data_IF_632840891359
#
_entry.id   IF_632840891359
#
_cell.length_a   1.000
_cell.length_b   1.000
_cell.length_c   1.000
_cell.angle_alpha   90.00
_cell.angle_beta   90.00
_cell.angle_gamma   90.00
#
_symmetry.space_group_name_H-M   'P 1'
#
loop_
_entity.id
_entity.type
_entity.pdbx_description
1 polymer ?
#
# COMPACT_ATOMS: atom_id res chain seq x y z
N UNK A 1 -81.84 -32.74 -12.69
CA UNK A 1 -81.18 -33.09 -11.47
C UNK A 1 -79.24 -33.23 -11.80
N UNK A 2 -79.17 -31.75 -12.37
CA UNK A 2 -77.77 -32.33 -13.41
C UNK A 2 -77.18 -30.74 -13.06
N UNK A 3 -77.41 -29.76 -12.48
CA UNK A 3 -76.83 -28.46 -12.39
C UNK A 3 -76.57 -28.05 -10.92
N UNK A 4 -76.34 -28.97 -9.91
CA UNK A 4 -75.92 -28.58 -8.98
C UNK A 4 -74.70 -28.83 -8.27
N UNK A 5 -73.97 -29.59 -9.04
CA UNK A 5 -72.33 -29.43 -8.97
C UNK A 5 -70.90 -29.11 -9.19
N UNK A 6 -71.22 -28.40 -10.23
CA UNK A 6 -70.59 -27.86 -10.80
C UNK A 6 -69.96 -26.21 -9.67
N UNK A 7 -70.62 -25.40 -8.66
CA UNK A 7 -70.47 -24.57 -8.04
C UNK A 7 -69.55 -24.63 -6.92
N UNK A 8 -69.47 -26.06 -6.17
CA UNK A 8 -68.70 -26.64 -5.18
C UNK A 8 -67.59 -26.48 -5.06
N UNK A 9 -66.91 -27.10 -6.71
CA UNK A 9 -65.24 -27.31 -7.20
C UNK A 9 -64.65 -25.98 -7.09
N UNK A 10 -65.36 -24.39 -7.55
CA UNK A 10 -64.57 -23.39 -7.56
C UNK A 10 -63.94 -22.61 -6.30
N UNK A 11 -64.63 -23.21 -4.93
CA UNK A 11 -64.13 -22.27 -3.75
C UNK A 11 -63.47 -22.81 -2.67
N UNK A 12 -62.29 -23.50 -3.14
CA UNK A 12 -61.26 -24.43 -2.26
C UNK A 12 -59.74 -24.23 -3.23
N UNK A 13 -60.36 -22.92 -4.03
CA UNK A 13 -58.36 -22.74 -4.36
C UNK A 13 -58.08 -21.17 -4.43
N UNK A 14 -58.88 -20.56 -2.92
CA UNK A 14 -58.30 -19.44 -3.05
C UNK A 14 -57.76 -19.55 -1.28
N UNK A 15 -58.28 -20.38 -0.33
CA UNK A 15 -57.23 -20.55 0.82
C UNK A 15 -55.63 -20.51 0.93
N UNK A 16 -55.14 -21.01 -0.34
CA UNK A 16 -53.67 -21.24 -0.74
C UNK A 16 -52.43 -20.48 -0.62
N UNK A 17 -53.12 -18.61 -0.47
CA UNK A 17 -52.24 -17.94 -0.55
C UNK A 17 -52.03 -16.83 0.78
N UNK A 18 -52.69 -16.91 1.27
CA UNK A 18 -53.43 -16.42 2.66
C UNK A 18 -51.98 -17.41 3.98
N UNK A 19 -51.67 -18.80 3.50
CA UNK A 19 -50.99 -19.55 4.36
C UNK A 19 -49.41 -19.10 4.21
N UNK A 20 -49.21 -19.09 2.34
CA UNK A 20 -47.53 -18.69 2.09
C UNK A 20 -47.41 -17.22 3.03
N UNK A 21 -48.40 -16.59 2.77
CA UNK A 21 -47.98 -15.04 3.19
C UNK A 21 -47.53 -14.91 5.17
N UNK A 22 -47.97 -16.10 5.76
CA UNK A 22 -48.24 -16.08 7.28
C UNK A 22 -46.99 -17.07 7.55
N UNK A 23 -46.32 -18.18 6.34
CA UNK A 23 -44.70 -18.59 6.90
C UNK A 23 -44.14 -17.77 6.25
N UNK A 24 -44.36 -17.19 5.52
CA UNK A 24 -43.02 -15.25 5.19
C UNK A 24 -43.17 -14.76 6.27
N UNK A 25 -44.01 -14.60 7.24
CA UNK A 25 -44.16 -13.37 8.14
C UNK A 25 -43.54 -14.61 9.57
N UNK A 26 -43.68 -15.59 9.63
CA UNK A 26 -42.77 -16.78 10.69
C UNK A 26 -41.72 -16.82 10.04
N UNK A 27 -41.32 -16.32 9.54
CA UNK A 27 -39.84 -16.61 9.06
C UNK A 27 -38.73 -15.54 9.47
N UNK A 28 -38.90 -15.20 11.11
CA UNK A 28 -38.17 -14.13 11.65
C UNK A 28 -36.94 -13.91 10.85
N UNK A 29 -37.14 -13.25 9.66
CA UNK A 29 -35.96 -13.08 8.86
C UNK A 29 -34.75 -12.23 9.71
N UNK A 30 -35.13 -12.09 10.91
CA UNK A 30 -33.62 -11.13 12.02
C UNK A 30 -32.65 -12.20 12.57
N UNK A 31 -33.21 -13.89 12.07
CA UNK A 31 -32.36 -14.63 13.17
C UNK A 31 -31.79 -15.36 12.07
N UNK A 32 -31.82 -15.00 10.30
CA UNK A 32 -30.97 -15.48 9.38
C UNK A 32 -29.97 -14.36 8.99
N UNK A 33 -29.72 -13.18 10.09
CA UNK A 33 -28.98 -12.32 9.54
C UNK A 33 -27.43 -12.51 10.26
N UNK A 34 -27.07 -13.11 11.10
CA UNK A 34 -25.98 -13.71 11.58
C UNK A 34 -25.19 -15.50 11.61
N UNK A 35 -25.16 -15.54 10.25
CA UNK A 35 -24.13 -16.08 10.01
C UNK A 35 -22.77 -16.01 10.28
N UNK A 36 -22.11 -16.63 11.53
CA UNK A 36 -20.60 -16.67 12.16
C UNK A 36 -19.88 -16.54 11.04
N UNK A 37 -19.12 -15.15 11.02
CA UNK A 37 -18.54 -15.41 10.43
C UNK A 37 -17.22 -16.36 10.38
N UNK A 38 -16.65 -16.68 9.25
CA UNK A 38 -15.94 -17.89 9.53
C UNK A 38 -14.45 -17.24 9.32
N UNK A 39 -13.43 -18.26 9.99
CA UNK A 39 -12.14 -18.31 9.53
C UNK A 39 -11.50 -17.76 8.40
N UNK A 40 -12.04 -18.88 7.39
CA UNK A 40 -11.49 -18.22 5.68
C UNK A 40 -12.28 -16.94 5.47
N UNK A 41 -13.86 -16.51 5.89
CA UNK A 41 -13.94 -15.01 5.73
C UNK A 41 -12.90 -14.09 6.41
N UNK A 42 -12.33 -14.59 7.13
CA UNK A 42 -11.58 -13.65 8.04
C UNK A 42 -10.45 -13.64 7.25
N UNK A 43 -10.02 -14.56 6.90
CA UNK A 43 -8.25 -14.48 6.10
C UNK A 43 -8.89 -13.57 4.47
N UNK A 44 -9.85 -13.52 4.03
CA UNK A 44 -10.46 -13.52 2.94
C UNK A 44 -10.74 -11.85 3.07
N UNK A 45 -10.96 -11.59 3.87
CA UNK A 45 -11.06 -9.70 4.54
C UNK A 45 -9.76 -9.07 4.36
N UNK A 46 -8.75 -9.74 5.32
CA UNK A 46 -7.63 -9.30 5.58
C UNK A 46 -7.07 -8.95 4.52
N UNK A 47 -6.87 -10.13 3.93
CA UNK A 47 -5.88 -9.74 2.63
C UNK A 47 -6.85 -8.69 1.37
N UNK A 48 -8.19 -8.91 1.55
CA UNK A 48 -8.76 -7.74 0.57
C UNK A 48 -8.38 -6.30 1.58
N UNK A 49 -8.52 -6.13 2.45
CA UNK A 49 -7.66 -4.68 3.33
C UNK A 49 -6.72 -4.67 2.63
N UNK A 50 -5.40 -5.24 2.60
CA UNK A 50 -3.95 -4.92 1.82
C UNK A 50 -4.45 -4.85 0.71
N UNK A 51 -4.83 -5.57 -0.44
CA UNK A 51 -5.19 -5.24 -1.76
C UNK A 51 -5.67 -3.80 -1.99
N UNK A 52 -6.75 -3.65 -0.92
CA UNK A 52 -7.65 -2.14 -1.27
C UNK A 52 -6.18 -1.02 -0.53
N UNK A 53 -5.51 -1.80 0.07
CA UNK A 53 -4.64 -0.31 0.95
C UNK A 53 -3.32 -0.08 -0.06
N UNK A 54 -2.81 -1.40 -0.67
CA UNK A 54 -2.17 -0.98 -1.33
C UNK A 54 -2.02 -0.59 -2.90
N UNK A 55 -3.47 -0.64 -3.33
CA UNK A 55 -4.28 0.31 -4.69
C UNK A 55 -3.97 1.68 -4.02
N UNK A 56 -4.34 2.48 -3.09
CA UNK A 56 -4.44 3.45 -2.66
C UNK A 56 -3.32 4.31 -2.39
N UNK A 57 -2.68 3.35 -1.41
CA UNK A 57 -1.17 3.41 -1.72
C UNK A 57 -0.11 4.47 -2.60
N UNK A 58 -0.67 3.10 -4.01
CA UNK A 58 0.11 3.35 -5.21
C UNK A 58 -0.41 4.73 -6.01
N UNK A 59 -1.56 4.82 -5.44
CA UNK A 59 -2.50 5.98 -6.32
C UNK A 59 -1.80 7.22 -5.89
N UNK A 60 -1.59 7.71 -4.54
CA UNK A 60 -1.03 8.31 -3.84
C UNK A 60 0.13 8.64 -4.21
N UNK A 61 1.09 7.70 -4.01
CA UNK A 61 2.82 7.64 -3.85
C UNK A 61 3.08 7.94 -5.77
N UNK A 62 2.09 7.12 -6.53
CA UNK A 62 2.29 7.15 -7.76
C UNK A 62 2.47 8.36 -8.40
N UNK A 63 1.79 9.33 -8.20
CA UNK A 63 1.42 10.85 -8.89
C UNK A 63 2.78 11.89 -8.68
N UNK A 64 2.51 12.63 -9.41
CA UNK A 64 3.72 13.62 -9.26
C UNK A 64 3.31 14.96 -7.88
N UNK A 65 4.99 14.89 -7.26
CA UNK A 65 4.71 14.88 -5.87
C UNK A 65 4.07 14.23 -4.81
N UNK A 66 4.28 13.15 -5.13
CA UNK A 66 3.17 12.06 -4.06
C UNK A 66 4.30 12.00 -3.07
N UNK A 67 5.75 12.00 -3.60
CA UNK A 67 6.65 12.33 -2.65
C UNK A 67 7.43 13.51 -2.09
N UNK A 68 7.64 13.81 -3.07
CA UNK A 68 8.19 15.21 -3.19
C UNK A 68 7.21 16.13 -2.24
N UNK A 69 6.38 16.16 -2.32
CA UNK A 69 5.25 17.19 -1.93
C UNK A 69 4.50 16.89 -0.69
N UNK A 70 5.51 15.67 -0.18
CA UNK A 70 4.76 15.35 1.00
C UNK A 70 5.77 15.33 2.36
N UNK A 71 5.98 16.10 3.28
CA UNK A 71 7.17 15.80 4.22
C UNK A 71 7.39 14.66 4.73
N UNK A 72 6.27 13.80 5.17
CA UNK A 72 6.27 12.53 5.37
C UNK A 72 7.09 11.49 5.00
N UNK A 73 7.37 12.03 2.98
CA UNK A 73 7.82 10.85 2.42
C UNK A 73 8.79 11.46 1.55
N UNK A 74 8.98 12.40 1.66
CA UNK A 74 9.91 13.47 0.62
C UNK A 74 11.25 12.85 1.26
N UNK A 75 12.18 12.31 0.27
CA UNK A 75 13.10 11.48 -0.21
C UNK A 75 14.13 12.49 0.29
N UNK A 76 15.20 12.80 1.19
CA UNK A 76 16.50 13.67 0.87
C UNK A 76 17.40 13.01 0.73
N UNK A 77 18.42 13.01 0.59
CA UNK A 77 19.57 12.82 0.16
C UNK A 77 20.17 11.68 1.68
N UNK A 78 21.03 10.22 1.32
CA UNK A 78 21.06 9.31 1.65
C UNK A 78 22.20 9.95 3.14
N UNK A 79 21.75 9.41 4.07
CA UNK A 79 22.84 9.81 5.54
C UNK A 79 24.03 9.99 4.85
N UNK A 80 24.26 8.84 4.65
CA UNK A 80 26.25 8.20 4.13
C UNK A 80 26.26 9.69 3.32
N UNK A 81 25.55 10.14 2.69
CA UNK A 81 25.75 11.68 1.98
C UNK A 81 25.85 12.89 2.36
N UNK A 82 25.87 12.71 3.69
CA UNK A 82 25.75 14.38 4.86
C UNK A 82 27.17 14.76 4.15
N UNK A 83 28.38 14.31 3.83
CA UNK A 83 29.34 15.18 4.24
C UNK A 83 29.38 15.85 2.80
N UNK A 84 28.82 15.66 1.26
CA UNK A 84 27.99 16.01 0.37
C UNK A 84 27.63 17.53 0.99
N UNK A 85 26.24 17.45 1.67
CA UNK A 85 25.75 18.83 2.37
C UNK A 85 26.21 19.42 3.08
N UNK A 86 27.04 18.65 3.78
CA UNK A 86 28.33 19.42 4.99
C UNK A 86 29.15 20.65 4.43
N UNK A 87 29.94 20.13 3.17
CA UNK A 87 31.22 20.70 2.25
C UNK A 87 30.19 20.77 0.55
N UNK A 88 28.93 21.66 0.21
CA UNK A 88 28.27 21.77 -0.20
C UNK A 88 28.87 22.84 -0.78
N UNK A 89 29.37 24.04 -0.14
CA UNK A 89 30.16 25.04 -0.91
C UNK A 89 31.70 24.65 -1.99
N UNK A 90 32.24 23.32 -1.51
CA UNK A 90 33.18 23.04 -2.07
C UNK A 90 33.24 22.56 -3.94
N UNK A 91 31.79 22.66 -3.81
CA UNK A 91 31.32 21.89 -5.29
C UNK A 91 31.04 23.05 -5.99
N UNK A 92 31.82 23.56 -7.48
CA UNK A 92 30.62 24.43 -8.17
C UNK A 92 29.43 23.74 -8.40
N UNK A 93 28.68 25.17 -7.95
CA UNK A 93 27.21 25.03 -8.89
C UNK A 93 26.60 23.85 -7.56
N UNK A 94 26.71 23.40 -6.47
CA UNK A 94 26.77 22.09 -5.58
C UNK A 94 25.70 22.17 -4.68
N UNK A 95 25.00 23.58 -4.73
CA UNK A 95 23.20 23.41 -4.37
C UNK A 95 22.29 23.13 -5.35
N UNK A 96 22.84 23.73 -6.32
CA UNK A 96 21.85 23.45 -7.43
C UNK A 96 21.48 21.71 -8.08
N UNK A 97 22.95 21.51 -7.32
CA UNK A 97 23.09 19.63 -7.63
C UNK A 97 22.61 18.98 -6.62
N UNK A 98 22.54 19.48 -5.62
CA UNK A 98 22.32 18.39 -4.77
C UNK A 98 20.02 18.68 -4.40
N UNK A 99 19.77 19.90 -4.76
CA UNK A 99 18.63 20.12 -5.46
C UNK A 99 17.92 19.08 -6.62
N UNK A 100 18.54 19.37 -7.65
CA UNK A 100 18.05 18.55 -8.75
C UNK A 100 18.51 17.10 -8.18
N UNK A 101 19.54 16.61 -7.39
CA UNK A 101 19.52 15.28 -7.04
C UNK A 101 18.03 14.70 -6.47
N UNK A 102 17.95 15.41 -5.06
CA UNK A 102 16.73 15.37 -4.10
C UNK A 102 15.08 15.23 -5.32
N UNK A 103 15.33 16.14 -5.94
CA UNK A 103 14.38 16.30 -7.06
C UNK A 103 14.14 15.01 -7.94
N UNK A 104 15.17 14.18 -8.58
CA UNK A 104 15.09 13.32 -9.13
C UNK A 104 15.23 12.02 -8.67
N UNK A 105 15.82 11.60 -7.35
CA UNK A 105 15.60 10.71 -6.09
C UNK A 105 13.70 10.88 -6.02
N UNK A 106 13.74 11.56 -5.48
CA UNK A 106 11.90 11.46 -5.15
C UNK A 106 10.95 11.08 -6.59
N UNK A 107 11.44 11.75 -7.99
CA UNK A 107 10.94 11.33 -9.11
C UNK A 107 11.06 9.65 -9.80
N UNK A 108 11.73 9.46 -9.18
CA UNK A 108 11.87 7.87 -9.39
C UNK A 108 11.50 6.76 -8.20
N UNK A 109 11.30 7.80 -7.23
CA UNK A 109 10.34 6.60 -6.37
C UNK A 109 9.03 6.86 -6.68
N UNK A 110 8.50 7.89 -7.02
CA UNK A 110 6.76 8.62 -7.81
C UNK A 110 6.83 7.21 -9.30
N UNK A 111 7.84 7.24 -9.79
CA UNK A 111 7.47 6.36 -10.80
C UNK A 111 7.82 5.02 -10.70
N UNK A 112 8.92 4.49 -9.92
CA UNK A 112 8.99 3.09 -9.38
C UNK A 112 7.36 2.21 -8.71
N UNK A 113 6.98 2.87 -7.74
CA UNK A 113 6.04 2.90 -7.03
C UNK A 113 4.67 2.36 -8.02
N UNK A 114 4.49 2.80 -9.01
CA UNK A 114 3.67 2.49 -9.63
C UNK A 114 3.30 0.59 -10.40
N UNK A 115 4.75 0.25 -10.54
CA UNK A 115 4.83 -1.19 -10.43
C UNK A 115 4.69 -2.15 -9.08
N UNK A 116 4.67 -1.46 -7.81
CA UNK A 116 4.15 -2.00 -7.05
C UNK A 116 3.11 -3.08 -6.78
N UNK A 117 1.98 -2.59 -7.06
CA UNK A 117 0.63 -3.35 -6.66
C UNK A 117 1.39 -4.47 -7.17
N UNK A 118 1.56 -5.10 -8.78
CA UNK A 118 0.97 -6.46 -8.84
C UNK A 118 1.97 -7.23 -7.77
N UNK A 119 3.19 -7.09 -7.52
CA UNK A 119 4.70 -7.29 -6.50
C UNK A 119 3.56 -7.59 -5.16
N UNK A 120 2.89 -6.70 -4.49
CA UNK A 120 2.37 -6.71 -3.64
C UNK A 120 0.69 -7.44 -3.04
N UNK A 121 0.45 -7.57 -4.32
CA UNK A 121 -1.01 -8.63 -4.64
C UNK A 121 -0.65 -9.81 -4.66
N UNK A 122 0.71 -10.51 -5.23
CA UNK A 122 1.11 -11.56 -5.17
C UNK A 122 1.74 -12.10 -4.29
N UNK A 123 2.19 -11.24 -3.11
CA UNK A 123 2.94 -11.71 -1.47
C UNK A 123 1.52 -11.77 -1.09
N UNK A 124 0.80 -10.90 -0.69
CA UNK A 124 -0.65 -11.05 -0.11
C UNK A 124 -1.81 -12.57 -0.30
N UNK A 125 -1.33 -12.86 -2.05
CA UNK A 125 -1.95 -14.07 -2.09
C UNK A 125 -1.30 -14.93 -1.54
N UNK A 126 -0.18 -15.39 -1.60
CA UNK A 126 0.77 -16.46 -1.04
C UNK A 126 0.58 -16.57 0.34
N UNK A 127 0.65 -15.08 0.86
CA UNK A 127 0.68 -14.87 2.72
C UNK A 127 -0.43 -16.13 3.17
N UNK A 128 0.43 -16.71 4.48
CA UNK A 128 -0.01 -17.59 4.91
C UNK A 128 -0.62 -17.33 6.35
N UNK A 129 -2.20 -16.73 6.41
CA UNK A 129 -2.72 -16.78 7.72
C UNK A 129 -2.90 -17.76 8.82
N UNK A 130 -2.39 -17.66 9.96
CA UNK A 130 -2.76 -19.01 10.77
C UNK A 130 -3.51 -18.40 11.38
N UNK A 131 -3.40 -17.36 11.97
CA UNK A 131 -4.31 -16.05 13.16
C UNK A 131 -5.13 -14.96 13.05
N UNK A 132 -5.89 -15.35 11.68
CA UNK A 132 -6.49 -14.61 11.25
C UNK A 132 -7.64 -13.46 12.31
N UNK A 133 -8.02 -14.46 13.29
CA UNK A 133 -8.79 -13.60 14.26
C UNK A 133 -7.68 -13.26 14.89
N UNK A 134 -7.10 -13.14 15.59
CA UNK A 134 -5.58 -12.45 16.42
C UNK A 134 -5.49 -11.38 15.58
N UNK A 135 -5.26 -11.16 13.93
CA UNK A 135 -5.28 -10.01 13.13
C UNK A 135 -6.27 -8.98 13.42
N UNK A 136 -7.38 -9.86 13.03
CA UNK A 136 -8.64 -9.14 12.89
C UNK A 136 -8.97 -8.18 13.98
N UNK A 137 -8.91 -9.08 15.28
CA UNK A 137 -9.20 -8.41 16.79
C UNK A 137 -8.13 -7.49 17.62
N UNK A 138 -6.83 -7.51 16.55
CA UNK A 138 -5.53 -6.95 17.02
C UNK A 138 -5.54 -5.49 16.68
N UNK A 139 -4.68 -5.05 16.78
CA UNK A 139 -4.22 -3.36 16.62
C UNK A 139 -4.34 -2.88 15.08
N UNK A 140 -4.95 -1.77 15.04
CA UNK A 140 -5.51 -1.08 13.78
C UNK A 140 -4.23 -0.49 12.69
N UNK A 141 -2.71 -1.79 12.45
CA UNK A 141 -2.44 -2.13 11.58
C UNK A 141 -2.02 -3.25 11.31
N UNK A 142 -2.28 -4.45 12.05
CA UNK A 142 -2.27 -5.50 12.66
C UNK A 142 -1.57 -6.62 11.13
N UNK A 143 -2.69 -5.94 10.23
CA UNK A 143 -2.56 -7.11 8.91
C UNK A 143 -1.53 -6.71 7.64
N UNK A 144 -0.91 -5.32 8.04
CA UNK A 144 0.02 -4.49 7.18
C UNK A 144 1.59 -4.57 7.99
N UNK A 145 1.46 -5.06 9.60
CA UNK A 145 2.48 -5.57 10.33
C UNK A 145 3.22 -7.03 9.75
N UNK A 146 2.07 -7.96 9.44
CA UNK A 146 2.04 -9.22 9.55
C UNK A 146 2.78 -9.31 8.05
N UNK A 147 1.98 -8.57 6.95
CA UNK A 147 2.79 -8.74 5.65
C UNK A 147 3.92 -8.03 5.86
N UNK A 148 4.18 -7.17 6.22
CA UNK A 148 5.60 -6.66 6.27
C UNK A 148 6.57 -7.46 7.20
N UNK A 149 6.26 -8.07 8.14
CA UNK A 149 7.46 -9.23 8.92
C UNK A 149 7.12 -10.16 7.93
N UNK A 150 6.57 -10.93 7.33
CA UNK A 150 6.41 -12.02 6.39
C UNK A 150 6.69 -11.77 5.12
N UNK A 151 7.42 -11.23 4.48
CA UNK A 151 7.40 -10.78 2.88
C UNK A 151 8.56 -9.52 3.08
N UNK A 152 8.68 -8.51 3.13
CA UNK A 152 9.77 -7.56 3.48
C UNK A 152 10.70 -7.99 2.44
N UNK A 153 11.68 -8.82 2.73
CA UNK A 153 12.74 -9.24 1.98
C UNK A 153 12.77 -9.81 0.16
N UNK A 154 11.44 -10.98 0.49
CA UNK A 154 11.23 -10.74 -0.93
C UNK A 154 10.39 -9.57 -1.42
N UNK A 155 9.69 -8.58 -0.89
CA UNK A 155 8.90 -7.16 -1.27
C UNK A 155 10.12 -6.63 -1.98
N UNK A 156 11.20 -6.43 -1.14
CA UNK A 156 12.35 -5.65 -1.55
C UNK A 156 13.31 -6.33 -2.69
N UNK A 157 13.41 -7.59 -2.88
CA UNK A 157 14.04 -8.05 -3.47
C UNK A 157 13.29 -7.95 -5.26
N UNK A 158 11.96 -8.04 -4.93
CA UNK A 158 11.39 -7.97 -6.24
C UNK A 158 10.86 -7.15 -6.81
N UNK A 159 11.14 -5.72 -6.42
CA UNK A 159 11.09 -4.29 -6.59
C UNK A 159 12.25 -3.26 -6.66
N UNK A 160 13.40 -3.81 -6.16
CA UNK A 160 14.80 -3.37 -6.48
C UNK A 160 14.71 -3.33 -7.83
N UNK A 161 14.77 -4.27 -9.31
CA UNK A 161 14.44 -3.97 -10.35
C UNK A 161 13.99 -2.65 -10.80
N UNK A 162 12.69 -2.66 -10.35
CA UNK A 162 12.05 -1.60 -10.96
C UNK A 162 12.15 -0.43 -10.53
N UNK A 163 12.67 0.14 -9.02
CA UNK A 163 13.44 0.84 -8.76
C UNK A 163 14.63 1.26 -9.58
N UNK A 164 15.76 0.45 -9.85
CA UNK A 164 16.49 0.30 -10.55
C UNK A 164 16.26 0.82 -11.85
N UNK A 165 14.95 0.50 -12.65
CA UNK A 165 14.77 0.92 -14.16
C UNK A 165 14.53 2.20 -14.01
N UNK A 166 13.77 2.79 -13.16
CA UNK A 166 13.18 4.41 -12.38
C UNK A 166 14.34 5.24 -12.75
N UNK A 167 15.16 4.73 -11.58
CA UNK A 167 16.72 5.86 -11.44
C UNK A 167 17.59 5.69 -12.88
N UNK A 168 17.21 5.04 -13.98
CA UNK A 168 17.57 4.59 -15.20
C UNK A 168 16.79 5.98 -16.31
N UNK A 169 15.92 5.89 -15.90
CA UNK A 169 14.80 6.88 -17.00
C UNK A 169 15.34 8.30 -16.25
N UNK A 170 15.16 9.25 -18.09
CA UNK A 170 15.15 10.38 -17.78
C UNK A 170 14.37 11.11 -17.15
N UNK A 171 13.90 10.88 -16.32
CA UNK A 171 12.79 11.76 -15.40
C UNK A 171 12.54 13.27 -15.26
N UNK A 172 13.47 13.67 -15.48
CA UNK A 172 14.30 15.52 -15.00
C UNK A 172 15.09 15.98 -15.75
N UNK A 173 14.69 16.90 -16.55
CA UNK A 173 15.43 17.90 -17.71
C UNK A 173 16.18 16.83 -18.96
N UNK A 174 15.26 15.17 -19.36
CA UNK A 174 16.09 14.69 -19.33
C UNK A 174 17.59 13.96 -19.26
N UNK A 175 17.20 14.04 -18.10
CA UNK A 175 18.55 13.46 -17.34
C UNK A 175 18.43 12.23 -16.54
N UNK A 176 18.77 11.19 -16.22
CA UNK A 176 18.71 9.90 -15.37
C UNK A 176 19.06 10.60 -13.85
N UNK A 177 18.41 10.03 -12.89
CA UNK A 177 18.67 9.87 -11.54
C UNK A 177 19.73 9.53 -10.99
N UNK A 178 20.40 8.38 -11.48
CA UNK A 178 21.48 7.78 -11.98
C UNK A 178 23.13 9.30 -11.82
N UNK A 179 22.49 9.02 -13.34
CA UNK A 179 23.47 10.00 -13.60
C UNK A 179 23.79 11.53 -12.79
N UNK A 180 22.18 12.03 -12.64
CA UNK A 180 22.17 13.06 -11.66
C UNK A 180 22.98 13.20 -10.45
N UNK A 181 22.92 11.72 -9.51
CA UNK A 181 23.60 11.62 -8.66
C UNK A 181 25.14 11.12 -8.51
N UNK A 182 25.61 10.59 -9.59
CA UNK A 182 27.04 10.72 -10.25
C UNK A 182 27.49 11.66 -10.02
N UNK A 183 26.92 12.77 -10.99
CA UNK A 183 27.75 13.91 -11.39
C UNK A 183 28.25 14.83 -9.89
N UNK A 184 27.08 14.88 -8.73
CA UNK A 184 27.21 15.15 -7.56
C UNK A 184 28.01 14.45 -6.83
N UNK A 185 27.83 13.09 -6.37
CA UNK A 185 29.07 12.26 -5.95
C UNK A 185 30.11 12.25 -6.68
N UNK A 186 30.58 12.18 -7.76
CA UNK A 186 31.68 12.08 -8.31
C UNK A 186 32.67 13.32 -8.45
N UNK A 187 31.73 14.87 -8.35
CA UNK A 187 32.32 16.04 -8.39
C UNK A 187 32.60 16.38 -6.94
N UNK A 188 32.21 15.99 -5.99
CA UNK A 188 32.58 15.97 -4.41
C UNK A 188 33.51 15.12 -4.15
N UNK A 189 33.69 13.75 -4.26
CA UNK A 189 35.17 12.55 -3.78
C UNK A 189 35.78 13.15 -4.90
N UNK A 190 36.22 13.97 -5.84
CA UNK A 190 37.13 14.72 -6.37
C UNK A 190 38.10 15.87 -5.75
N UNK A 191 37.25 16.15 -4.68
CA UNK A 191 37.73 17.33 -3.49
C UNK A 191 37.69 16.20 -2.63
N UNK A 192 36.95 15.53 -1.83
CA UNK A 192 37.40 14.89 -1.37
C UNK A 192 38.60 14.05 -1.27
N UNK A 193 39.41 13.18 -1.90
CA UNK A 193 40.28 12.48 -2.60
C UNK A 193 41.07 13.14 -3.10
N UNK A 194 41.36 14.65 -3.10
CA UNK A 194 42.75 15.41 -3.44
C UNK A 194 43.33 15.06 -1.84
N UNK A 195 44.77 16.18 -2.42
CA UNK A 195 45.55 15.90 -1.05
C UNK A 195 45.12 17.13 0.04
N UNK A 196 44.15 18.41 -0.99
CA UNK A 196 43.81 19.05 -0.06
C UNK A 196 42.43 18.84 1.08
N UNK A 197 41.70 17.82 0.15
CA UNK A 197 40.28 17.16 0.80
C UNK A 197 41.06 16.38 1.89
N UNK A 198 42.08 15.67 1.69
CA UNK A 198 42.47 14.58 2.90
C UNK A 198 42.94 15.49 4.04
N UNK A 199 43.83 16.73 3.67
CA UNK A 199 44.45 17.15 4.75
C UNK A 199 43.44 17.64 5.33
N UNK A 200 42.17 18.62 4.69
CA UNK A 200 41.07 18.81 5.62
C UNK A 200 39.99 17.74 6.20
N UNK A 201 40.37 16.57 6.04
CA UNK A 201 39.35 15.76 6.38
C UNK A 201 38.38 14.80 6.16
N UNK A 202 38.60 15.12 4.31
CA UNK A 202 37.20 15.32 3.81
C UNK A 202 37.09 13.66 3.87
N UNK A 203 36.01 13.02 3.65
CA UNK A 203 35.47 12.10 3.47
C UNK A 203 34.82 11.79 2.51
N UNK A 204 35.21 10.42 1.21
CA UNK A 204 34.59 10.06 0.03
C UNK A 204 33.22 9.58 0.21
N UNK A 205 32.09 9.88 -0.49
CA UNK A 205 31.06 9.62 0.11
C UNK A 205 30.83 7.96 -0.96
N UNK A 206 30.55 6.77 -0.64
CA UNK A 206 29.86 5.53 -1.77
C UNK A 206 28.33 5.42 -1.25
N UNK A 207 27.34 5.32 -2.21
CA UNK A 207 26.06 4.88 -1.56
C UNK A 207 25.47 4.53 -2.64
N UNK A 208 24.73 3.19 -1.88
CA UNK A 208 23.83 1.88 -2.88
C UNK A 208 22.67 2.84 -2.83
N UNK A 209 22.21 3.98 -3.87
CA UNK A 209 21.23 4.61 -4.14
C UNK A 209 19.64 3.71 -4.97
N UNK A 210 20.14 2.31 -5.47
CA UNK A 210 18.91 1.60 -5.43
C UNK A 210 18.32 0.89 -4.32
N UNK A 211 19.18 1.07 -3.89
CA UNK A 211 19.22 0.05 -2.15
C UNK A 211 17.92 0.87 -1.11
N UNK A 212 18.87 2.38 -0.76
CA UNK A 212 18.22 3.46 -0.46
C UNK A 212 16.77 3.74 -0.85
N UNK A 213 16.66 4.03 -2.05
CA UNK A 213 15.23 4.35 -2.73
C UNK A 213 14.59 3.15 -2.56
N UNK A 214 14.67 1.70 -2.88
CA UNK A 214 13.47 0.80 -2.43
C UNK A 214 13.53 0.33 -1.13
N UNK A 215 13.86 0.78 -0.38
CA UNK A 215 13.92 0.77 1.01
C UNK A 215 12.73 1.69 1.15
N UNK A 216 12.81 2.96 1.13
CA UNK A 216 12.33 4.37 1.21
C UNK A 216 10.96 4.49 0.72
N UNK A 217 11.14 3.92 -0.70
CA UNK A 217 9.58 3.67 -1.20
C UNK A 217 8.91 2.58 -0.91
N UNK A 218 9.22 1.23 -0.30
CA UNK A 218 8.42 0.23 0.17
C UNK A 218 8.35 0.91 1.55
N UNK A 219 9.19 1.28 2.33
CA UNK A 219 8.47 1.74 3.67
C UNK A 219 7.39 3.03 3.48
N UNK A 220 7.21 4.03 2.00
CA UNK A 220 6.44 4.94 2.47
C UNK A 220 4.90 4.45 1.81
N UNK A 221 5.17 2.76 1.22
CA UNK A 221 3.94 2.17 0.90
C UNK A 221 3.16 2.06 2.36
N UNK A 222 3.81 1.02 3.04
CA UNK A 222 3.42 -0.29 3.98
C UNK A 222 3.07 1.25 5.26
N UNK A 223 3.36 2.39 5.13
CA UNK A 223 2.98 3.33 6.10
C UNK A 223 1.37 3.76 6.12
N UNK A 224 1.17 4.11 4.19
CA UNK A 224 -0.24 3.98 3.32
C UNK A 224 -1.42 3.48 3.35
N UNK A 225 -0.35 1.52 3.31
CA UNK A 225 -1.02 0.54 3.60
C UNK A 225 -1.83 0.49 4.94
N UNK A 226 -0.59 1.04 6.20
CA UNK A 226 -1.32 0.68 7.25
C UNK A 226 -2.58 1.60 7.39
N UNK A 227 -2.20 3.00 7.25
CA UNK A 227 -3.34 4.10 7.03
C UNK A 227 -4.47 3.73 6.62
N UNK A 228 -4.91 2.93 5.75
CA UNK A 228 -6.02 2.74 4.52
C UNK A 228 -6.54 1.11 5.56
N UNK A 229 -5.78 0.21 6.27
CA UNK A 229 -6.07 -0.72 6.80
C UNK A 229 -7.20 0.07 8.55
N UNK A 230 -6.23 0.91 9.05
CA UNK A 230 -7.11 1.68 9.70
C UNK A 230 -8.10 2.46 9.39
N UNK A 231 -8.38 2.96 8.64
CA UNK A 231 -9.46 3.50 8.04
C UNK A 231 -10.97 2.05 7.84
N UNK A 232 -10.18 1.16 6.90
CA UNK A 232 -11.10 0.34 7.41
C UNK A 232 -11.81 -0.53 8.14
N UNK A 233 -11.50 -0.82 9.06
CA UNK A 233 -10.95 -1.06 10.54
C UNK A 233 -12.41 -0.11 11.51
N UNK A 234 -11.85 1.23 11.03
CA UNK A 234 -12.67 2.51 12.02
C UNK A 234 -13.91 2.92 11.25
N UNK A 235 -13.74 2.70 10.19
CA UNK A 235 -14.85 3.60 9.19
C UNK A 235 -15.75 2.52 8.74
N UNK A 236 -17.11 2.82 8.18
CA UNK A 236 -17.63 1.39 7.20
C UNK A 236 -17.59 2.08 5.94
N UNK A 237 -17.72 2.75 5.89
CA UNK A 237 -17.28 3.91 4.55
C UNK A 237 -16.10 3.61 3.88
N UNK A 238 -14.96 3.61 4.73
CA UNK A 238 -13.63 3.06 3.69
C UNK A 238 -14.07 1.22 3.60
N UNK A 239 -15.10 0.64 3.95
CA UNK A 239 -15.10 -0.59 3.86
C UNK A 239 -15.71 -0.73 2.22
N UNK A 240 -15.37 -0.82 0.61
CA UNK A 240 -15.22 -0.26 -0.57
C UNK A 240 -15.98 -1.89 -0.99
N UNK A 241 -16.10 -2.95 -0.41
CA UNK A 241 -16.56 -4.51 -1.03
C UNK A 241 -17.16 -5.35 -0.08
N UNK A 242 -18.05 -5.91 -0.28
CA UNK A 242 -18.70 -7.06 0.42
C UNK A 242 -17.96 -7.72 1.95
N UNK A 243 -17.15 -8.31 1.22
CA UNK A 243 -15.88 -8.93 1.98
C UNK A 243 -15.82 -8.47 3.18
N UNK A 244 -14.74 -7.22 2.93
CA UNK A 244 -14.56 -6.05 4.37
C UNK A 244 -15.71 -5.39 5.35
N UNK A 245 -16.94 -5.34 4.75
CA UNK A 245 -18.38 -4.81 4.99
C UNK A 245 -18.30 -5.90 6.21
N UNK A 246 -18.53 -7.35 5.38
CA UNK A 246 -18.71 -8.62 6.36
C UNK A 246 -17.68 -8.47 7.46
N UNK A 247 -16.43 -8.70 7.15
CA UNK A 247 -15.68 -8.84 8.06
C UNK A 247 -14.77 -7.88 9.09
N UNK A 248 -14.95 -6.76 8.80
CA UNK A 248 -14.52 -5.43 9.71
C UNK A 248 -16.04 -4.94 10.01
N UNK A 249 -16.74 -5.29 9.94
CA UNK A 249 -18.41 -4.92 10.54
C UNK A 249 -18.12 -5.83 11.68
N UNK A 250 -17.66 -6.60 12.24
CA UNK A 250 -17.16 -7.14 13.70
C UNK A 250 -16.49 -6.37 14.40
N UNK A 251 -15.88 -5.56 14.34
CA UNK A 251 -15.67 -4.49 15.15
C UNK A 251 -16.42 -3.25 15.29
N UNK A 252 -17.37 -3.01 14.47
CA UNK A 252 -18.76 -2.23 15.08
C UNK A 252 -19.39 -2.79 16.41
N UNK A 253 -19.30 -4.10 16.53
CA UNK A 253 -19.95 -4.60 17.94
C UNK A 253 -19.36 -4.30 19.36
N UNK A 254 -18.52 -3.61 19.62
CA UNK A 254 -18.17 -3.24 20.92
C UNK A 254 -19.18 -1.67 21.29
#
# INVERSE_FOLDING_TARGET
>A
MKKNILFVTLLLLFSSCAELLNIAKQVNLQGLTSVPVTNAENISGLKSSLDVGIEKAVGQLGIENGFLGDAAFKLLLPAEAQPIVDNIRLIPGGQELVDKAILSINRSAEDAVKEATPIFKMAIKEMTIADAAGILFGAENAATEYLRRTTYGALKSAFAPKVKTSLEKPLVANVSTLKTWNTLSSGYNKVAGSTVGSIAGLKTVNVDLENYVTEKALDALFVRVAAEEKLIRQDPVARVNAILKRVFGQLDKK
#
